data_IF_666973740489
#
_entry.id   IF_666973740489
#
_cell.length_a   1.000
_cell.length_b   1.000
_cell.length_c   1.000
_cell.angle_alpha   90.00
_cell.angle_beta   90.00
_cell.angle_gamma   90.00
#
_symmetry.space_group_name_H-M   'P 1'
#
loop_
_entity.id
_entity.type
_entity.pdbx_description
1 polymer ?
#
# COMPACT_ATOMS: atom_id res chain seq x y z
N UNK A 1 0.23 14.18 22.10
CA UNK A 1 0.85 14.79 21.45
C UNK A 1 1.96 13.93 20.71
N UNK A 2 1.70 13.48 19.26
CA UNK A 2 2.84 12.74 18.76
C UNK A 2 4.24 13.44 18.75
N UNK A 3 4.85 12.98 18.70
CA UNK A 3 6.48 14.44 18.82
C UNK A 3 7.27 13.64 17.90
N UNK A 4 6.20 13.37 16.20
CA UNK A 4 6.76 13.25 15.33
C UNK A 4 7.44 14.53 14.37
N UNK A 5 8.76 14.45 14.82
CA UNK A 5 9.61 15.71 13.97
C UNK A 5 9.65 15.46 12.59
N UNK A 6 8.99 16.04 11.83
CA UNK A 6 9.58 16.30 10.80
C UNK A 6 10.49 16.56 9.90
N UNK A 7 11.85 17.24 10.82
CA UNK A 7 12.72 17.82 11.03
C UNK A 7 14.10 16.73 11.15
N UNK A 8 13.27 15.95 12.12
CA UNK A 8 14.46 14.50 12.46
C UNK A 8 13.79 13.73 11.19
N UNK A 9 12.88 13.40 10.48
CA UNK A 9 12.61 12.96 9.16
C UNK A 9 13.24 13.45 7.68
N UNK A 10 13.74 14.87 8.05
CA UNK A 10 14.19 15.45 7.13
C UNK A 10 15.47 15.17 7.10
N UNK A 11 15.86 14.76 8.31
CA UNK A 11 17.85 14.63 8.85
C UNK A 11 17.71 12.89 8.38
N UNK A 12 16.81 12.22 8.67
CA UNK A 12 16.82 10.75 8.37
C UNK A 12 16.89 9.98 6.64
N UNK A 13 16.26 11.16 6.04
CA UNK A 13 16.22 11.13 4.71
C UNK A 13 16.69 11.80 3.87
N UNK A 14 17.66 11.17 2.63
CA UNK A 14 19.02 11.74 2.42
C UNK A 14 18.54 12.93 1.43
N UNK A 15 19.41 14.03 1.55
CA UNK A 15 19.60 15.41 0.66
C UNK A 15 19.09 15.83 -0.17
N UNK A 16 17.96 14.84 -0.98
CA UNK A 16 17.99 15.00 -2.28
C UNK A 16 15.93 14.92 -2.05
N UNK A 17 15.36 15.54 -0.98
CA UNK A 17 14.37 15.44 -0.99
C UNK A 17 13.25 16.23 -1.80
N UNK A 18 13.09 15.55 -2.86
CA UNK A 18 12.16 16.39 -4.18
C UNK A 18 10.83 17.03 -3.72
N UNK A 19 10.48 17.47 -4.15
CA UNK A 19 8.70 17.96 -3.49
C UNK A 19 8.91 18.17 -2.14
N UNK A 20 10.04 19.09 -1.46
CA UNK A 20 9.94 19.39 0.37
C UNK A 20 8.81 19.92 0.36
N UNK A 21 8.40 20.80 -0.25
CA UNK A 21 7.29 22.19 0.49
C UNK A 21 5.72 20.79 0.14
N UNK A 22 6.05 20.36 -0.83
CA UNK A 22 4.41 19.24 -0.83
C UNK A 22 4.27 18.61 -0.25
N UNK A 23 5.99 17.85 0.09
CA UNK A 23 5.21 17.02 1.53
C UNK A 23 5.70 17.23 2.48
N UNK A 24 5.61 18.65 3.01
CA UNK A 24 5.74 19.50 4.13
C UNK A 24 4.16 19.70 4.75
N UNK A 25 3.67 20.28 3.20
CA UNK A 25 1.67 20.05 3.47
C UNK A 25 1.59 19.00 3.64
N UNK A 26 1.38 17.99 3.39
CA UNK A 26 1.18 16.49 3.74
C UNK A 26 1.04 16.10 4.36
N UNK A 27 2.20 16.29 5.33
CA UNK A 27 2.69 16.06 7.01
C UNK A 27 1.84 16.84 7.47
N UNK A 28 1.60 18.17 7.59
CA UNK A 28 0.58 18.59 8.13
C UNK A 28 -0.41 17.93 8.76
N UNK A 29 -1.00 17.34 7.33
CA UNK A 29 -2.43 16.47 7.04
C UNK A 29 -2.14 15.91 8.56
N UNK A 30 -1.35 14.97 8.24
CA UNK A 30 -0.72 13.90 9.21
C UNK A 30 -0.79 14.39 10.88
N UNK A 31 -0.10 15.24 10.95
CA UNK A 31 0.23 16.21 12.40
C UNK A 31 -1.13 16.06 12.53
N UNK A 32 -2.36 16.63 12.04
CA UNK A 32 -3.25 17.65 12.44
C UNK A 32 -4.53 15.94 12.41
N UNK A 33 -4.44 15.67 12.40
CA UNK A 33 -5.21 14.38 12.55
C UNK A 33 -4.64 13.05 13.31
N UNK A 34 -3.41 12.83 12.75
CA UNK A 34 -2.51 11.96 13.99
C UNK A 34 -2.55 10.24 13.59
N UNK A 35 -1.74 9.23 14.43
CA UNK A 35 -2.65 8.01 14.10
C UNK A 35 -3.83 7.96 14.53
N UNK A 36 -4.49 7.18 13.42
CA UNK A 36 -6.02 6.92 13.91
C UNK A 36 -6.14 5.70 15.04
N UNK A 37 -7.13 5.93 15.90
CA UNK A 37 -7.56 5.73 16.83
C UNK A 37 -8.69 5.23 17.00
N UNK A 38 -9.98 4.38 17.97
CA UNK A 38 -10.99 3.78 18.10
C UNK A 38 -12.41 4.74 17.63
N UNK A 39 -11.81 6.01 18.06
CA UNK A 39 -12.50 6.58 17.65
C UNK A 39 -12.72 7.33 15.73
N UNK A 40 -11.92 6.75 15.49
CA UNK A 40 -12.20 7.10 14.08
C UNK A 40 -12.48 5.38 13.53
N UNK A 41 -14.14 5.63 12.83
CA UNK A 41 -15.08 4.43 12.72
C UNK A 41 -14.22 3.39 11.76
N UNK A 42 -13.57 3.64 10.80
CA UNK A 42 -13.21 2.76 10.05
C UNK A 42 -11.87 2.41 11.11
N UNK A 43 -11.46 2.67 11.61
CA UNK A 43 -10.77 2.22 12.74
C UNK A 43 -10.42 1.35 14.46
N UNK A 44 -12.05 1.32 13.89
CA UNK A 44 -13.42 1.11 15.64
C UNK A 44 -11.74 0.10 16.02
N UNK A 45 -11.84 -1.14 15.48
CA UNK A 45 -11.07 -2.42 15.69
C UNK A 45 -9.61 -2.15 15.79
N UNK A 46 -8.90 -1.44 15.36
CA UNK A 46 -7.82 -1.07 14.90
C UNK A 46 -6.80 -0.52 15.74
N UNK A 47 -6.50 0.05 17.42
CA UNK A 47 -6.49 1.26 17.56
C UNK A 47 -4.43 1.34 17.57
N UNK A 48 -4.04 1.95 16.16
CA UNK A 48 -2.70 2.55 15.62
C UNK A 48 -2.23 3.44 16.72
N UNK A 49 -3.04 4.30 17.04
CA UNK A 49 -1.84 5.48 17.75
C UNK A 49 -2.01 4.46 18.73
N UNK A 50 -2.36 3.34 19.75
CA UNK A 50 -1.82 2.70 20.63
C UNK A 50 -0.61 1.92 20.20
N UNK A 51 -1.05 1.12 19.20
CA UNK A 51 0.08 0.16 18.69
C UNK A 51 1.31 0.39 18.36
N UNK A 52 1.33 2.13 17.87
CA UNK A 52 2.47 2.86 17.44
C UNK A 52 3.16 3.40 18.32
N UNK A 53 3.09 3.31 19.85
CA UNK A 53 3.53 4.33 20.62
C UNK A 53 4.80 3.89 20.59
N UNK A 54 5.52 2.61 20.41
CA UNK A 54 6.74 1.98 20.72
C UNK A 54 7.40 2.49 19.56
N UNK A 55 7.09 2.26 18.63
CA UNK A 55 7.79 2.95 17.09
C UNK A 55 7.74 4.48 16.81
N UNK A 56 6.95 5.33 17.66
CA UNK A 56 7.14 7.35 17.29
C UNK A 56 8.33 7.36 17.38
N UNK A 57 9.41 7.13 17.99
CA UNK A 57 10.43 7.69 18.73
C UNK A 57 11.71 6.93 17.54
N UNK A 58 11.73 6.05 16.43
CA UNK A 58 12.16 5.33 16.46
C UNK A 58 12.96 6.09 14.56
N UNK A 59 13.98 5.46 13.84
CA UNK A 59 14.03 6.08 12.83
C UNK A 59 13.35 5.50 12.03
N UNK A 60 13.30 6.32 10.30
CA UNK A 60 12.73 5.38 9.11
C UNK A 60 13.56 4.81 8.34
N UNK A 61 13.50 3.68 8.10
CA UNK A 61 14.81 2.92 7.19
C UNK A 61 13.69 2.15 6.16
N UNK A 62 14.05 1.37 5.14
CA UNK A 62 13.77 1.07 4.17
C UNK A 62 13.82 -0.55 4.16
N UNK A 63 12.75 -1.00 3.67
CA UNK A 63 12.27 -2.09 3.34
C UNK A 63 12.73 -2.77 2.14
N UNK A 64 13.46 -4.18 2.18
CA UNK A 64 13.96 -4.72 0.59
C UNK A 64 12.75 -4.82 -0.09
N UNK A 65 12.19 -4.66 -1.44
CA UNK A 65 11.52 -4.76 -1.95
C UNK A 65 12.04 -5.57 -3.26
N UNK A 66 12.00 -7.14 -3.84
CA UNK A 66 12.53 -7.68 -4.92
C UNK A 66 11.08 -7.79 -5.74
N UNK A 67 12.03 -8.07 -6.97
CA UNK A 67 10.59 -8.16 -8.15
C UNK A 67 11.33 -8.99 -9.04
N UNK A 68 11.26 -10.82 -9.20
CA UNK A 68 11.02 -11.80 -9.98
C UNK A 68 10.51 -12.01 -10.94
N UNK A 69 10.98 -12.95 -11.67
CA UNK A 69 10.37 -13.61 -12.55
C UNK A 69 9.79 -12.65 -13.61
N UNK A 70 10.22 -11.22 -13.92
CA UNK A 70 9.64 -10.40 -14.96
C UNK A 70 10.33 -10.33 -16.59
N UNK A 71 9.08 -10.26 -17.47
CA UNK A 71 9.37 -10.57 -18.61
C UNK A 71 10.10 -9.24 -19.57
N UNK A 72 10.82 -9.75 -20.38
CA UNK A 72 11.99 -8.21 -20.29
C UNK A 72 11.16 -7.30 -21.06
N UNK A 73 10.08 -7.02 -21.41
CA UNK A 73 9.29 -5.56 -22.00
C UNK A 73 7.95 -5.09 -20.62
N UNK A 74 8.31 -5.94 -19.27
CA UNK A 74 7.95 -5.02 -18.48
C UNK A 74 9.29 -4.42 -17.94
N UNK A 75 8.57 -3.26 -17.08
CA UNK A 75 9.91 -2.60 -16.41
C UNK A 75 9.91 -2.61 -14.74
N UNK A 76 10.64 -2.50 -14.15
CA UNK A 76 10.86 -2.37 -12.50
C UNK A 76 12.04 -1.43 -11.89
N UNK A 77 11.87 -0.28 -11.65
CA UNK A 77 12.57 0.59 -11.14
C UNK A 77 12.58 1.16 -9.82
N UNK A 78 13.57 2.06 -9.60
CA UNK A 78 13.21 3.37 -8.63
C UNK A 78 13.23 5.02 -8.83
N UNK A 79 11.57 4.95 -8.70
CA UNK A 79 11.24 6.38 -9.12
C UNK A 79 12.12 7.36 -8.43
N UNK A 80 12.93 7.47 -7.30
CA UNK A 80 14.16 8.90 -6.86
C UNK A 80 14.94 8.40 -7.59
N UNK A 81 15.92 7.18 -7.99
CA UNK A 81 16.98 6.90 -8.36
C UNK A 81 16.99 8.05 -9.81
N UNK A 82 16.02 7.73 -10.76
CA UNK A 82 15.77 8.12 -12.01
C UNK A 82 15.37 9.04 -12.39
N UNK A 83 15.33 10.07 -12.18
CA UNK A 83 14.67 11.45 -12.01
C UNK A 83 13.46 11.27 -12.81
N UNK A 84 12.63 10.48 -12.65
CA UNK A 84 10.80 10.00 -13.09
C UNK A 84 10.01 10.82 -12.28
N UNK A 85 10.70 11.02 -11.03
CA UNK A 85 9.48 11.97 -10.31
C UNK A 85 8.50 13.19 -11.14
N UNK A 86 7.69 12.97 -11.02
CA UNK A 86 6.12 13.73 -11.28
C UNK A 86 6.07 14.05 -9.72
N UNK A 87 5.28 15.28 -10.21
CA UNK A 87 4.93 15.98 -8.57
C UNK A 87 3.74 15.40 -8.78
N UNK A 88 3.20 14.78 -9.43
CA UNK A 88 1.89 13.31 -9.15
C UNK A 88 2.10 12.69 -8.04
N UNK A 89 3.35 12.10 -8.01
CA UNK A 89 3.53 11.03 -7.52
C UNK A 89 3.19 11.37 -5.57
N UNK A 90 3.17 12.66 -5.34
CA UNK A 90 3.36 13.82 -3.85
C UNK A 90 1.74 14.40 -3.75
N UNK A 91 1.09 14.12 -4.32
CA UNK A 91 -0.38 14.53 -4.70
C UNK A 91 -0.97 13.80 -3.24
N UNK A 92 -1.32 14.52 -2.31
CA UNK A 92 -2.30 13.64 -1.27
C UNK A 92 -3.48 12.94 -2.52
N UNK A 93 -3.91 11.29 -2.05
CA UNK A 93 -4.99 11.24 -2.96
C UNK A 93 -6.00 11.32 -2.34
N UNK A 94 -6.82 12.27 -3.30
CA UNK A 94 -8.36 13.26 -3.41
C UNK A 94 -9.61 12.49 -2.66
N UNK A 95 -9.16 11.15 -3.39
CA UNK A 95 -10.08 9.81 -2.65
C UNK A 95 -10.58 9.41 -1.45
N UNK A 96 -9.27 9.47 -0.74
CA UNK A 96 -8.96 9.14 0.80
C UNK A 96 -9.15 9.88 1.98
N UNK A 97 -10.00 10.67 1.54
CA UNK A 97 -10.63 12.03 2.86
C UNK A 97 -9.93 11.23 4.42
N UNK A 98 -8.72 11.69 5.07
CA UNK A 98 -8.90 11.14 6.39
C UNK A 98 -7.69 10.06 6.49
N UNK A 99 -7.20 9.23 5.81
CA UNK A 99 -6.51 8.28 5.78
C UNK A 99 -5.15 8.76 5.74
N UNK A 100 -4.79 9.19 7.65
CA UNK A 100 -3.10 9.80 7.71
C UNK A 100 -2.09 9.17 7.87
N UNK A 101 -2.69 7.26 7.92
CA UNK A 101 -1.31 6.70 7.80
C UNK A 101 -0.99 6.35 5.94
N UNK A 102 -1.63 7.07 4.83
CA UNK A 102 -1.50 7.44 3.88
C UNK A 102 -0.73 8.64 3.57
N UNK A 103 -1.32 9.69 4.12
CA UNK A 103 -0.67 11.01 4.19
C UNK A 103 0.99 10.74 4.53
N UNK A 104 1.23 10.03 6.21
CA UNK A 104 2.34 9.51 6.70
C UNK A 104 3.55 9.07 5.63
N UNK A 105 3.12 8.15 4.71
CA UNK A 105 3.82 7.14 4.24
C UNK A 105 3.85 8.16 2.42
N UNK A 106 3.16 9.07 1.73
CA UNK A 106 3.76 10.06 1.19
C UNK A 106 4.78 10.97 1.50
N UNK A 107 4.14 11.36 2.91
CA UNK A 107 5.24 12.50 3.33
C UNK A 107 6.71 12.29 4.20
N UNK A 108 6.41 11.04 3.76
CA UNK A 108 8.17 10.73 4.80
C UNK A 108 8.24 9.49 4.51
N UNK A 109 7.48 8.79 2.82
CA UNK A 109 8.65 7.99 2.24
C UNK A 109 9.52 8.20 1.67
N UNK A 110 11.15 7.25 1.53
CA UNK A 110 11.64 7.63 0.57
C UNK A 110 12.06 6.59 -0.02
N UNK A 111 10.92 5.31 -0.40
CA UNK A 111 11.71 4.51 -1.04
C UNK A 111 9.93 4.42 -2.33
N UNK A 112 10.28 4.21 -3.34
CA UNK A 112 8.96 4.64 -4.44
C UNK A 112 9.91 3.81 -5.33
N UNK A 113 9.20 2.60 -5.27
CA UNK A 113 9.21 1.38 -6.48
C UNK A 113 8.28 1.69 -7.49
N UNK A 114 8.45 1.62 -8.66
CA UNK A 114 7.19 1.23 -10.37
C UNK A 114 7.83 -0.41 -10.50
N UNK A 115 6.40 -0.63 -11.01
CA UNK A 115 6.05 -2.17 -11.89
C UNK A 115 5.39 -1.67 -13.06
N UNK A 116 6.06 -1.33 -13.89
CA UNK A 116 5.20 -1.57 -15.75
C UNK A 116 5.17 -2.69 -16.02
N UNK A 117 3.74 -3.26 -16.16
CA UNK A 117 3.59 -4.41 -16.54
C UNK A 117 2.79 -3.88 -18.11
N UNK A 118 3.77 -3.95 -19.52
CA UNK A 118 3.58 -2.92 -20.76
C UNK A 118 2.96 -4.54 -21.05
N UNK A 119 3.41 -6.04 -21.21
CA UNK A 119 3.04 -7.40 -22.03
C UNK A 119 2.96 -8.30 -20.64
N UNK A 120 1.76 -8.67 -21.53
CA UNK A 120 0.95 -10.28 -21.31
C UNK A 120 2.03 -11.08 -20.84
N UNK A 121 1.91 -11.40 -19.27
CA UNK A 121 2.90 -12.87 -19.46
C UNK A 121 1.95 -14.17 -18.64
N UNK A 122 2.41 -15.36 -18.95
CA UNK A 122 1.45 -16.08 -18.27
C UNK A 122 1.87 -17.23 -17.22
N UNK A 123 3.25 -16.08 -16.69
CA UNK A 123 3.68 -16.66 -15.19
C UNK A 123 4.07 -15.48 -14.63
N UNK A 124 3.36 -16.18 -13.22
CA UNK A 124 3.34 -14.99 -12.14
C UNK A 124 4.66 -14.21 -11.69
N UNK A 125 4.48 -13.08 -11.84
CA UNK A 125 5.56 -12.37 -11.50
C UNK A 125 5.34 -12.20 -9.95
N UNK A 126 6.77 -12.19 -9.11
CA UNK A 126 6.99 -12.74 -7.45
C UNK A 126 7.17 -11.49 -7.07
N UNK A 127 6.33 -10.59 -6.79
CA UNK A 127 6.68 -9.18 -5.46
C UNK A 127 7.47 -9.57 -4.07
N UNK A 128 8.24 -9.62 -3.48
CA UNK A 128 8.45 -9.85 -1.85
C UNK A 128 8.54 -8.43 -1.54
N UNK A 129 8.23 -8.13 -0.26
CA UNK A 129 8.62 -6.89 0.85
C UNK A 129 9.14 -7.74 1.93
N UNK A 130 10.27 -7.30 2.28
CA UNK A 130 11.46 -7.95 3.29
C UNK A 130 11.63 -6.55 4.35
N UNK A 131 11.28 -6.67 5.49
CA UNK A 131 10.96 -5.57 6.50
C UNK A 131 12.13 -6.09 7.58
N UNK A 132 13.11 -6.33 8.19
CA UNK A 132 13.49 -7.06 9.07
C UNK A 132 14.54 -6.32 10.33
N UNK A 133 14.07 -4.60 10.36
CA UNK A 133 14.50 -3.51 10.76
C UNK A 133 13.32 -3.64 12.28
N UNK A 134 14.09 -2.62 13.20
CA UNK A 134 12.88 -2.53 14.49
C UNK A 134 12.17 -1.10 14.50
N UNK A 135 12.70 -0.45 13.41
CA UNK A 135 12.10 1.07 12.80
C UNK A 135 11.03 1.19 12.46
N UNK A 136 10.64 2.10 11.52
CA UNK A 136 9.53 2.51 10.91
C UNK A 136 10.58 2.18 9.38
N UNK A 137 9.36 1.73 8.32
CA UNK A 137 9.48 1.42 7.29
C UNK A 137 8.15 2.11 6.76
N UNK A 138 8.57 2.91 5.37
CA UNK A 138 7.36 3.63 4.35
C UNK A 138 7.54 3.57 3.14
N UNK A 139 8.02 2.29 2.43
CA UNK A 139 8.11 1.93 1.01
C UNK A 139 6.14 2.45 0.41
N UNK A 140 6.84 2.76 -1.08
CA UNK A 140 5.79 2.89 -1.84
C UNK A 140 5.98 2.39 -3.19
N UNK A 141 4.70 1.23 -3.52
CA UNK A 141 4.62 0.63 -4.88
C UNK A 141 3.80 0.65 -5.75
N UNK A 142 4.05 1.01 -6.65
CA UNK A 142 3.28 1.71 -7.79
C UNK A 142 3.19 0.20 -8.97
N UNK A 143 1.81 0.07 -8.82
CA UNK A 143 2.10 -1.08 -10.28
C UNK A 143 1.29 -0.66 -10.95
N UNK A 144 1.47 -0.24 -12.51
CA UNK A 144 0.86 -0.04 -13.84
C UNK A 144 0.72 -1.07 -14.64
N UNK A 145 -0.86 -1.33 -14.79
CA UNK A 145 -1.08 -2.30 -16.40
C UNK A 145 -1.56 -1.71 -17.41
N UNK A 146 -0.80 -1.84 -18.76
CA UNK A 146 -0.94 -1.17 -19.61
C UNK A 146 -2.68 -1.82 -20.32
N UNK A 147 -2.86 -1.02 -21.32
CA UNK A 147 -4.16 -1.50 -21.79
C UNK A 147 -3.85 -2.83 -22.57
N UNK A 148 -5.01 -3.48 -22.40
CA UNK A 148 -5.29 -4.85 -23.06
C UNK A 148 -4.07 -5.73 -22.62
N UNK A 149 -3.50 -5.98 -21.49
CA UNK A 149 -2.45 -6.73 -20.59
C UNK A 149 -3.27 -7.72 -19.79
N UNK A 150 -2.96 -8.91 -19.51
CA UNK A 150 -3.28 -9.82 -18.42
C UNK A 150 -2.05 -10.07 -17.44
N UNK A 151 -1.89 -9.86 -16.53
CA UNK A 151 -0.89 -10.17 -15.86
C UNK A 151 -1.30 -10.98 -13.93
N UNK A 152 -0.21 -11.81 -13.63
CA UNK A 152 -0.83 -11.98 -12.43
C UNK A 152 0.79 -11.90 -11.34
N UNK A 153 0.25 -11.58 -10.26
CA UNK A 153 1.80 -11.44 -9.48
C UNK A 153 1.21 -12.29 -8.18
N UNK A 154 2.35 -12.85 -8.16
CA UNK A 154 2.34 -13.93 -6.48
C UNK A 154 3.35 -12.50 -5.44
N UNK A 155 2.29 -11.97 -4.39
CA UNK A 155 3.06 -11.25 -3.92
C UNK A 155 2.74 -11.41 -1.93
N UNK A 156 4.11 -11.12 -1.56
CA UNK A 156 4.65 -12.24 -0.65
C UNK A 156 5.04 -10.24 0.64
N UNK A 157 4.60 -10.41 1.76
CA UNK A 157 5.41 -9.56 2.41
C UNK A 157 5.51 -10.39 3.36
N UNK A 158 6.21 -9.82 4.31
CA UNK A 158 7.01 -10.36 5.72
C UNK A 158 8.03 -9.48 6.15
N UNK A 159 7.59 -8.92 7.70
CA UNK A 159 8.22 -7.78 8.33
C UNK A 159 8.69 -8.68 9.83
N UNK A 160 9.44 -9.00 9.89
CA UNK A 160 9.71 -9.56 11.12
C UNK A 160 9.86 -9.08 12.42
N UNK A 161 9.92 -7.94 12.52
CA UNK A 161 9.71 -6.58 13.74
C UNK A 161 9.81 -5.39 13.12
N UNK A 162 9.54 -4.18 14.19
CA UNK A 162 9.03 -2.58 13.82
C UNK A 162 8.06 -2.66 12.84
N UNK A 163 7.90 -1.42 11.93
CA UNK A 163 6.49 -1.09 11.88
C UNK A 163 6.75 -0.68 10.47
N UNK A 164 5.61 -1.76 9.83
CA UNK A 164 5.54 -1.71 8.48
C UNK A 164 4.40 -0.73 7.79
N UNK A 165 4.72 0.55 7.03
CA UNK A 165 3.11 1.33 6.76
C UNK A 165 3.63 1.12 5.00
N UNK A 166 2.88 0.28 4.53
CA UNK A 166 3.37 0.25 3.17
C UNK A 166 1.71 0.73 2.59
N UNK A 167 2.51 1.38 1.34
CA UNK A 167 1.61 2.10 0.63
C UNK A 167 1.73 1.18 -0.91
N UNK A 168 0.55 0.41 -1.57
CA UNK A 168 0.52 -0.06 -3.02
C UNK A 168 -0.22 0.62 -3.83
N UNK A 169 -0.41 1.10 -4.99
CA UNK A 169 -1.34 1.11 -6.11
C UNK A 169 -1.45 0.53 -7.40
N UNK A 170 -2.60 0.26 -7.65
CA UNK A 170 -2.18 -0.19 -9.41
C UNK A 170 -3.25 0.28 -9.66
N UNK A 171 -2.58 0.46 -11.41
CA UNK A 171 -3.58 1.53 -12.26
C UNK A 171 -3.69 0.24 -13.40
N UNK A 172 -4.85 0.22 -13.11
CA UNK A 172 -5.34 -1.10 -14.16
C UNK A 172 -5.81 -0.37 -15.49
N UNK A 173 -5.04 -0.75 -16.59
CA UNK A 173 -5.49 -0.21 -18.10
C UNK A 173 -6.88 -0.42 -18.71
N UNK A 174 -7.19 -0.14 -19.81
CA UNK A 174 -8.50 -0.51 -20.57
C UNK A 174 -8.22 -1.87 -20.66
N UNK A 175 -9.49 -2.78 -20.43
CA UNK A 175 -9.65 -4.25 -20.80
C UNK A 175 -8.71 -5.03 -19.98
N UNK A 176 -7.79 -4.53 -19.25
CA UNK A 176 -6.37 -5.37 -18.36
C UNK A 176 -7.12 -6.12 -17.66
N UNK A 177 -6.45 -6.83 -17.35
CA UNK A 177 -7.01 -8.24 -15.82
C UNK A 177 -5.43 -7.97 -14.99
N UNK A 178 -5.72 -8.00 -13.54
CA UNK A 178 -4.68 -8.28 -13.00
C UNK A 178 -4.80 -9.34 -11.93
N UNK A 179 -4.54 -10.38 -11.65
CA UNK A 179 -4.64 -11.24 -10.36
C UNK A 179 -3.58 -11.26 -9.57
N UNK A 180 -3.95 -11.10 -8.35
CA UNK A 180 -3.20 -10.90 -7.05
C UNK A 180 -3.39 -11.69 -5.80
N UNK A 181 -2.17 -12.99 -5.93
CA UNK A 181 -1.98 -13.87 -4.58
C UNK A 181 -1.21 -13.40 -4.02
N UNK A 182 -1.76 -12.40 -2.59
CA UNK A 182 -1.17 -12.02 -1.79
C UNK A 182 -0.94 -12.86 -0.61
N UNK A 183 0.45 -12.59 0.10
CA UNK A 183 0.53 -13.74 1.75
C UNK A 183 1.23 -13.12 2.34
N UNK A 184 0.83 -12.05 3.78
CA UNK A 184 1.18 -11.69 4.77
C UNK A 184 1.19 -12.73 6.06
N UNK A 185 2.85 -12.94 6.29
CA UNK A 185 3.25 -13.40 7.54
C UNK A 185 4.12 -12.55 8.01
N UNK A 186 3.66 -11.42 8.71
CA UNK A 186 4.41 -10.08 9.52
C UNK A 186 4.38 -10.80 10.65
N UNK A 187 5.41 -10.32 11.52
CA UNK A 187 5.13 -10.68 12.90
C UNK A 187 5.35 -8.87 13.77
N UNK A 188 5.66 -8.29 12.90
CA UNK A 188 5.58 -6.59 13.46
C UNK A 188 4.24 -6.03 13.40
N UNK A 189 4.06 -5.15 13.33
CA UNK A 189 3.08 -3.84 13.14
C UNK A 189 3.02 -3.89 11.90
N UNK A 190 1.91 -4.47 11.09
CA UNK A 190 1.76 -4.04 9.57
C UNK A 190 0.57 -3.05 9.15
N UNK A 191 -0.13 -2.15 8.75
CA UNK A 191 -0.62 -1.05 8.15
C UNK A 191 -0.23 -1.46 6.76
N UNK A 192 -1.09 -1.89 5.22
CA UNK A 192 -1.00 -2.09 3.86
C UNK A 192 -2.05 -1.39 3.58
N UNK A 193 -2.04 -0.53 3.16
CA UNK A 193 -3.33 0.03 2.20
C UNK A 193 -3.35 0.13 0.72
N UNK A 194 -3.83 -0.79 -0.04
CA UNK A 194 -3.88 -0.86 -1.53
C UNK A 194 -4.86 0.01 -2.32
N UNK A 195 -4.58 0.79 -2.71
CA UNK A 195 -5.01 1.73 -3.61
C UNK A 195 -5.41 0.73 -5.18
N UNK A 196 -6.99 0.70 -5.41
CA UNK A 196 -6.76 0.15 -7.19
C UNK A 196 -7.64 1.21 -7.89
N UNK A 197 -7.23 1.45 -9.10
CA UNK A 197 -7.46 2.57 -10.11
C UNK A 197 -7.99 1.68 -11.35
N UNK A 198 -9.00 1.78 -11.49
CA UNK A 198 -9.65 0.44 -12.34
C UNK A 198 -10.71 1.23 -13.71
N UNK A 199 -9.85 1.21 -15.15
CA UNK A 199 -10.36 1.39 -16.31
C UNK A 199 -11.65 1.15 -17.05
N UNK A 200 -11.60 1.15 -17.87
CA UNK A 200 -13.39 0.77 -18.72
C UNK A 200 -12.69 -0.85 -18.88
N UNK A 201 -13.64 -2.01 -18.94
CA UNK A 201 -13.71 -3.23 -18.26
C UNK A 201 -12.75 -3.68 -18.30
N UNK A 202 -12.09 -3.04 -16.94
CA UNK A 202 -10.88 -3.75 -16.52
C UNK A 202 -11.34 -4.64 -15.35
N UNK A 203 -10.47 -5.52 -14.75
CA UNK A 203 -10.75 -6.76 -13.65
C UNK A 203 -9.41 -6.45 -12.91
N UNK A 204 -9.62 -6.20 -11.51
CA UNK A 204 -8.47 -6.61 -11.05
C UNK A 204 -9.31 -7.63 -9.51
N UNK A 205 -8.58 -8.70 -9.33
CA UNK A 205 -8.83 -9.89 -8.30
C UNK A 205 -7.80 -9.81 -7.45
N UNK A 206 -7.95 -9.65 -6.18
CA UNK A 206 -6.96 -10.31 -5.12
C UNK A 206 -6.86 -11.05 -4.29
N UNK A 207 -6.75 -12.41 -4.20
CA UNK A 207 -7.01 -13.69 -3.50
C UNK A 207 -5.90 -13.29 -1.94
N UNK A 208 -6.12 -13.31 -0.49
CA UNK A 208 -5.26 -12.96 0.87
C UNK A 208 -5.49 -14.14 1.07
N UNK A 209 -4.27 -13.95 1.78
CA UNK A 209 -3.73 -14.92 2.86
C UNK A 209 -3.19 -14.55 4.09
N UNK A 210 -3.53 -14.19 4.81
CA UNK A 210 -3.26 -13.16 6.17
C UNK A 210 -2.68 -13.94 7.00
N UNK A 211 -1.27 -14.37 7.82
CA UNK A 211 -0.80 -14.98 9.09
C UNK A 211 0.05 -14.18 9.88
N UNK A 212 -0.81 -13.28 10.44
CA UNK A 212 0.09 -11.99 11.62
C UNK A 212 0.18 -12.88 12.88
N UNK A 213 1.06 -12.58 13.11
CA UNK A 213 1.88 -13.31 14.53
C UNK A 213 1.62 -11.69 15.57
N UNK A 214 1.78 -10.53 15.02
CA UNK A 214 1.21 -9.22 15.76
C UNK A 214 0.14 -8.92 15.64
N UNK A 215 0.58 -7.48 14.73
CA UNK A 215 -1.01 -7.11 14.49
C UNK A 215 -0.62 -6.52 13.02
N UNK A 216 -1.89 -6.57 11.93
CA UNK A 216 -1.71 -6.43 10.80
C UNK A 216 -3.15 -5.80 10.98
N UNK A 217 -3.21 -4.49 9.76
CA UNK A 217 -4.51 -4.06 9.01
C UNK A 217 -4.04 -4.17 7.54
N UNK A 218 -5.06 -4.53 6.98
CA UNK A 218 -4.89 -4.57 5.34
C UNK A 218 -6.27 -3.56 4.81
N UNK A 219 -6.30 -2.86 4.13
CA UNK A 219 -6.96 -1.60 3.24
C UNK A 219 -7.08 -1.57 1.86
N UNK A 220 -7.99 -2.10 1.08
CA UNK A 220 -8.20 -1.88 -0.11
C UNK A 220 -9.24 -1.00 -0.20
N UNK A 221 -9.07 -0.61 -1.03
CA UNK A 221 -9.87 1.09 -1.59
C UNK A 221 -9.54 1.25 -3.33
N UNK A 222 -11.46 0.66 -3.73
CA UNK A 222 -10.89 0.36 -5.54
C UNK A 222 -11.94 1.46 -6.14
N UNK A 223 -11.40 2.22 -6.76
CA UNK A 223 -12.19 3.33 -7.58
C UNK A 223 -12.47 2.50 -8.92
N UNK A 224 -13.97 2.67 -9.44
CA UNK A 224 -14.42 2.12 -10.48
C UNK A 224 -14.70 3.50 -11.73
N UNK A 225 -13.08 4.09 -12.05
CA UNK A 225 -13.41 5.46 -13.12
C UNK A 225 -13.60 5.00 -14.53
N UNK A 226 -14.06 3.76 -14.98
CA UNK A 226 -13.77 3.37 -15.92
C UNK A 226 -15.49 2.39 -15.96
N UNK A 227 -16.27 2.61 -17.06
CA UNK A 227 -17.02 1.69 -16.98
C UNK A 227 -17.21 0.12 -17.15
N UNK A 228 -18.24 -0.94 -16.53
CA UNK A 228 -17.77 -2.84 -16.64
C UNK A 228 -16.60 -2.89 -16.02
N UNK A 229 -15.99 -2.10 -15.11
CA UNK A 229 -14.89 -2.60 -14.33
C UNK A 229 -15.49 -3.58 -13.23
N UNK A 230 -14.47 -4.15 -12.53
CA UNK A 230 -14.74 -5.55 -11.62
C UNK A 230 -13.73 -5.58 -10.57
N UNK A 231 -14.33 -5.56 -9.71
CA UNK A 231 -13.38 -6.12 -8.16
C UNK A 231 -13.57 -6.58 -7.46
N UNK A 232 -12.08 -8.02 -7.01
CA UNK A 232 -12.88 -8.80 -6.43
C UNK A 232 -11.69 -8.52 -5.10
N UNK A 233 -12.09 -9.20 -3.57
CA UNK A 233 -11.24 -9.42 -2.89
C UNK A 233 -11.56 -10.63 -2.06
N UNK A 234 -10.89 -11.47 -1.58
CA UNK A 234 -11.28 -12.50 -1.25
C UNK A 234 -10.02 -13.06 -0.04
N UNK A 235 -10.07 -12.85 1.18
CA UNK A 235 -9.45 -12.93 1.91
C UNK A 235 -9.31 -14.32 3.06
N UNK A 236 -9.05 -15.12 3.72
CA UNK A 236 -8.58 -15.95 4.45
C UNK A 236 -7.29 -14.94 5.50
N UNK A 237 -7.87 -15.35 6.92
CA UNK A 237 -7.14 -14.82 7.87
C UNK A 237 -6.98 -15.87 8.68
N UNK A 238 -6.14 -16.02 9.03
CA UNK A 238 -5.30 -16.73 10.08
C UNK A 238 -4.44 -16.44 11.42
N UNK A 239 -4.99 -15.36 12.16
CA UNK A 239 -4.46 -14.72 13.47
C UNK A 239 -3.62 -15.71 14.35
N UNK A 240 -2.44 -15.54 14.87
CA UNK A 240 -1.92 -16.34 15.85
C UNK A 240 -2.70 -15.72 17.13
N UNK A 241 -2.57 -16.92 18.29
CA UNK A 241 -3.24 -16.03 19.96
C UNK A 241 -2.57 -14.62 19.82
N UNK A 242 -3.66 -13.98 20.34
CA UNK A 242 -3.35 -12.78 21.09
C UNK A 242 -2.98 -11.38 19.80
N UNK A 243 -3.13 -12.06 18.40
CA UNK A 243 -2.99 -11.11 17.48
C UNK A 243 -4.13 -10.57 16.69
N UNK A 244 -3.62 -9.32 16.35
CA UNK A 244 -4.80 -8.52 15.46
C UNK A 244 -5.16 -8.79 14.11
N UNK A 245 -6.05 -9.00 13.47
CA UNK A 245 -6.11 -8.94 11.71
C UNK A 245 -7.36 -7.84 11.67
N UNK A 246 -6.98 -7.22 11.38
CA UNK A 246 -7.92 -5.97 10.67
C UNK A 246 -8.13 -5.70 9.11
N UNK A 247 -9.16 -5.67 8.89
CA UNK A 247 -9.54 -5.82 6.97
C UNK A 247 -10.63 -4.96 6.81
N UNK A 248 -10.13 -4.04 6.14
CA UNK A 248 -11.36 -2.99 5.12
C UNK A 248 -11.44 -3.04 3.69
N UNK A 249 -12.41 -2.99 3.35
CA UNK A 249 -12.48 -3.17 2.19
C UNK A 249 -13.93 -1.86 1.76
N UNK A 250 -13.35 -0.55 0.77
CA UNK A 250 -14.53 0.00 0.43
C UNK A 250 -14.02 0.20 -1.15
N UNK A 251 -15.34 0.53 -1.50
CA UNK A 251 -15.60 0.96 -3.16
C UNK A 251 -16.16 2.39 -3.43
N UNK A 252 -15.69 2.78 -4.86
CA UNK A 252 -16.45 4.29 -5.27
C UNK A 252 -16.87 3.88 -7.03
N UNK A 253 -17.67 3.78 -7.20
CA UNK A 253 -18.54 3.64 -8.13
C UNK A 253 -18.60 4.77 -8.66
N UNK A 254 -17.58 5.48 -9.49
CA UNK A 254 -17.72 6.51 -10.53
C UNK A 254 -18.04 6.32 -11.52
N UNK A 255 -18.59 5.23 -12.22
CA UNK A 255 -19.28 4.70 -13.15
C UNK A 255 -20.28 3.65 -13.77
N UNK A 256 -21.10 3.61 -14.85
CA UNK A 256 -21.79 2.29 -14.86
C UNK A 256 -21.51 1.28 -14.98
N UNK A 257 -22.51 0.26 -14.94
CA UNK A 257 -22.25 -1.26 -15.11
C UNK A 257 -20.75 -1.79 -14.13
N UNK A 258 -20.23 -1.30 -13.12
CA UNK A 258 -19.25 -1.78 -12.07
C UNK A 258 -19.65 -2.88 -10.97
N UNK A 259 -19.09 -3.92 -11.15
CA UNK A 259 -19.03 -4.47 -9.67
C UNK A 259 -18.49 -4.87 -8.94
N UNK A 260 -18.34 -5.06 -7.74
CA UNK A 260 -17.00 -5.36 -6.35
C UNK A 260 -17.75 -6.07 -5.70
N UNK A 261 -16.98 -7.38 -5.55
CA UNK A 261 -17.70 -8.69 -4.84
C UNK A 261 -15.91 -8.73 -3.81
N UNK A 262 -16.29 -8.74 -2.12
CA UNK A 262 -15.76 -8.58 -1.11
C UNK A 262 -16.51 -10.02 -0.48
N UNK A 263 -15.00 -11.34 0.25
CA UNK A 263 -15.33 -11.57 1.44
C UNK A 263 -14.16 -11.91 2.20
N UNK A 264 -14.55 -12.24 3.50
CA UNK A 264 -13.67 -12.22 4.62
C UNK A 264 -14.00 -13.61 5.22
N UNK A 265 -13.42 -14.56 5.59
CA UNK A 265 -13.24 -15.95 6.32
C UNK A 265 -12.33 -15.99 7.28
N UNK A 266 -12.22 -15.84 8.59
CA UNK A 266 -11.57 -15.69 9.89
C UNK A 266 -11.48 -17.44 10.18
N UNK A 267 -10.50 -17.93 10.69
CA UNK A 267 -10.14 -19.14 11.19
C UNK A 267 -9.61 -19.29 12.34
#
# INVERSE_FOLDING_TARGET
>A
MTSFEFNKIKESINSNLRYLDRREEIFSNFINNGFPNKRNESWRYFDLASKSKSYVKKNISNSQIIVENLHENNNFYDCLENNLSSEDYFKPCSYFKNESVVDLNIACGNQIKILDIDYTQNDPIVVRINYDDTNISLPRLIINVSDNVKAKINYINKANDGFLNLLVEYNIGNKSELNVSRINSSQGLLVETNLVFLLNQSTFEMKNLSLPIDSSRLQLFSNHIGERSTCTSKTISIPAENSTDDILVDNIFSESNCESVSGVRAI
#
